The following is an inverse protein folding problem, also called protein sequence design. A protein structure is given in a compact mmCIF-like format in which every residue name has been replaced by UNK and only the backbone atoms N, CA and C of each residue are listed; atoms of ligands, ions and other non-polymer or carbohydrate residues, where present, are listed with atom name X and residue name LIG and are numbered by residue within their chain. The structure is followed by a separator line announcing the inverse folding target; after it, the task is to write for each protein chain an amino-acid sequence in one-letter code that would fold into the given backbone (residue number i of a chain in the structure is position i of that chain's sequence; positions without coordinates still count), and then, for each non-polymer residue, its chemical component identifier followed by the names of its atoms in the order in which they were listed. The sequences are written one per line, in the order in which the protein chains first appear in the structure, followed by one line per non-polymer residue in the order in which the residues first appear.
data_IF_967784631318
#
_entry.id   IF_967784631318
#
_cell.length_a   1.000
_cell.length_b   1.000
_cell.length_c   1.000
_cell.angle_alpha   90.00
_cell.angle_beta   90.00
_cell.angle_gamma   90.00
#
_symmetry.space_group_name_H-M   'P 1'
#
loop_
_entity.id
_entity.type
_entity.pdbx_description
1 polymer ?
#
# COMPACT_ATOMS: atom_id res chain seq x y z
N UNK A 1 24.42 0.21 11.37
CA UNK A 1 24.04 -1.36 11.68
C UNK A 1 24.50 -2.46 11.07
N UNK A 2 24.24 -3.29 12.15
CA UNK A 2 24.71 -4.49 11.52
C UNK A 2 23.52 -5.40 10.43
N UNK A 3 24.53 -6.14 9.79
CA UNK A 3 23.64 -7.01 8.70
C UNK A 3 22.22 -7.82 8.75
N UNK A 4 22.59 -8.20 10.32
CA UNK A 4 22.15 -9.18 11.41
C UNK A 4 20.70 -8.36 11.60
N UNK A 5 21.02 -7.14 11.66
CA UNK A 5 20.16 -5.98 12.43
C UNK A 5 18.76 -5.81 10.81
N UNK A 6 19.32 -5.43 10.05
CA UNK A 6 18.48 -5.36 9.00
C UNK A 6 18.12 -6.23 8.35
N UNK A 7 18.53 -7.33 7.91
CA UNK A 7 18.03 -8.55 7.86
C UNK A 7 16.88 -8.90 8.71
N UNK A 8 16.64 -8.88 10.27
CA UNK A 8 15.50 -9.09 11.03
C UNK A 8 14.73 -8.08 10.44
N UNK A 9 15.24 -6.74 10.42
CA UNK A 9 14.11 -5.85 10.19
C UNK A 9 13.43 -6.01 9.19
N UNK A 10 13.90 -6.31 7.75
CA UNK A 10 13.29 -6.63 6.61
C UNK A 10 12.29 -7.42 6.63
N UNK A 11 13.30 -8.70 7.51
CA UNK A 11 11.90 -9.87 7.47
C UNK A 11 10.54 -9.75 8.16
N UNK A 12 10.65 -8.80 9.06
CA UNK A 12 9.90 -8.57 9.99
C UNK A 12 8.95 -7.42 9.16
N UNK A 13 10.18 -6.54 8.02
CA UNK A 13 8.24 -5.89 7.16
C UNK A 13 7.67 -6.58 6.45
N UNK A 14 8.85 -7.41 5.60
CA UNK A 14 7.86 -8.62 5.13
C UNK A 14 6.81 -9.83 5.09
N UNK A 15 6.86 -9.90 6.56
CA UNK A 15 5.83 -11.02 7.46
C UNK A 15 4.37 -10.08 7.46
N UNK A 16 5.17 -8.44 7.25
CA UNK A 16 3.62 -7.46 7.21
C UNK A 16 2.71 -7.47 6.05
N UNK A 17 3.53 -7.44 5.30
CA UNK A 17 3.16 -7.54 3.54
C UNK A 17 2.10 -8.65 3.33
N UNK A 18 2.47 -9.82 3.40
CA UNK A 18 1.68 -11.08 3.15
C UNK A 18 0.03 -11.19 3.48
N UNK A 19 -0.32 -10.92 5.18
CA UNK A 19 -1.47 -10.72 5.36
C UNK A 19 -2.01 -9.38 5.10
N UNK A 20 -1.50 -8.04 4.46
CA UNK A 20 -1.90 -6.96 4.12
C UNK A 20 -2.40 -7.22 2.37
N UNK A 21 -1.79 -7.75 1.97
CA UNK A 21 -2.04 -8.43 -0.02
C UNK A 21 -3.34 -9.37 0.35
N UNK A 22 -3.13 -10.49 1.59
CA UNK A 22 -3.92 -11.51 1.45
C UNK A 22 -5.74 -10.73 1.85
N UNK A 23 -5.72 -10.13 2.91
CA UNK A 23 -6.62 -9.26 3.42
C UNK A 23 -7.29 -8.11 1.99
N UNK A 24 -6.39 -7.82 1.39
CA UNK A 24 -6.92 -6.72 0.26
C UNK A 24 -7.60 -7.88 -0.70
N UNK A 25 -6.63 -8.92 -1.29
CA UNK A 25 -7.20 -9.83 -2.20
C UNK A 25 -8.87 -10.15 -1.51
N UNK A 26 -9.14 -10.82 -0.50
CA UNK A 26 -10.24 -11.06 0.16
C UNK A 26 -11.11 -10.20 0.23
N UNK A 27 -11.28 -9.03 0.49
CA UNK A 27 -11.72 -7.64 0.43
C UNK A 27 -12.37 -7.40 -1.15
N UNK A 28 -11.25 -7.45 -1.94
CA UNK A 28 -11.82 -7.52 -2.85
C UNK A 28 -12.57 -8.32 -3.95
N UNK A 29 -12.12 -9.73 -3.54
CA UNK A 29 -13.57 -10.70 -3.59
C UNK A 29 -14.57 -11.23 -3.18
N UNK A 30 -14.91 -10.41 -1.56
CA UNK A 30 -16.03 -10.26 -1.14
C UNK A 30 -17.42 -8.73 -1.82
N UNK A 31 -16.45 -7.91 -2.09
CA UNK A 31 -17.34 -6.62 -1.80
C UNK A 31 -16.93 -5.93 -3.70
N UNK A 32 -16.49 -6.58 -4.13
CA UNK A 32 -16.75 -6.30 -5.85
C UNK A 32 -17.72 -6.73 -6.44
N UNK A 33 -19.01 -5.72 -7.49
CA UNK A 33 -19.82 -6.54 -7.87
C UNK A 33 -19.33 -7.68 -8.90
N UNK A 34 -19.93 -8.18 -9.36
CA UNK A 34 -19.59 -9.63 -10.51
C UNK A 34 -19.74 -9.24 -11.83
N UNK A 35 -20.14 -7.98 -12.34
CA UNK A 35 -19.97 -7.50 -13.93
C UNK A 35 -18.62 -6.45 -14.11
N UNK A 36 -17.61 -6.31 -13.00
CA UNK A 36 -17.02 -5.68 -12.83
C UNK A 36 -15.88 -6.35 -12.46
N UNK A 37 -16.06 -7.37 -11.29
CA UNK A 37 -14.90 -7.82 -10.43
C UNK A 37 -13.63 -7.93 -10.97
N UNK A 38 -13.04 -8.80 -12.18
CA UNK A 38 -11.95 -8.97 -13.19
C UNK A 38 -11.16 -7.35 -13.27
N UNK A 39 -12.04 -6.19 -13.64
CA UNK A 39 -11.86 -4.84 -13.56
C UNK A 39 -10.96 -4.07 -11.89
N UNK A 40 -11.89 -4.51 -11.24
CA UNK A 40 -11.36 -3.86 -9.64
C UNK A 40 -9.99 -4.71 -9.48
N UNK A 41 -9.93 -6.19 -9.90
CA UNK A 41 -8.39 -6.84 -9.79
C UNK A 41 -7.44 -6.09 -10.83
N UNK A 42 -7.87 -6.18 -11.97
CA UNK A 42 -6.88 -5.55 -12.74
C UNK A 42 -6.17 -4.52 -12.58
N UNK A 43 -7.26 -3.06 -12.51
CA UNK A 43 -7.17 -1.86 -11.85
C UNK A 43 -6.20 -1.77 -10.59
N UNK A 44 -6.39 -2.33 -9.75
CA UNK A 44 -5.94 -2.37 -8.38
C UNK A 44 -4.56 -3.22 -8.44
N UNK A 45 -4.48 -4.28 -9.21
CA UNK A 45 -3.08 -4.64 -9.53
C UNK A 45 -2.28 -3.78 -10.06
N UNK A 46 -2.71 -2.78 -10.93
CA UNK A 46 -2.20 -1.76 -12.03
C UNK A 46 -1.81 -0.84 -11.16
N UNK A 47 -2.29 -0.30 -10.34
CA UNK A 47 -1.91 0.85 -9.43
C UNK A 47 -1.17 0.47 -8.65
N UNK A 48 -0.93 -0.74 -7.84
CA UNK A 48 -0.02 -0.93 -6.89
C UNK A 48 1.34 -1.27 -7.81
N UNK A 49 1.41 -1.71 -9.26
CA UNK A 49 2.47 -2.06 -9.50
C UNK A 49 3.19 -0.55 -10.42
N UNK A 50 2.48 0.05 -10.43
CA UNK A 50 2.97 1.74 -11.05
C UNK A 50 3.60 2.79 -9.96
N UNK A 51 2.76 2.28 -8.66
CA UNK A 51 3.18 3.14 -7.43
C UNK A 51 4.76 2.42 -6.76
N UNK A 52 4.69 1.02 -7.29
CA UNK A 52 6.40 0.51 -7.15
C UNK A 52 7.13 0.80 -7.58
N UNK A 53 6.87 0.72 -9.22
CA UNK A 53 7.53 1.25 -10.27
C UNK A 53 8.03 3.00 -9.65
N UNK A 54 7.08 3.94 -9.39
CA UNK A 54 7.54 4.71 -9.40
C UNK A 54 8.58 5.06 -8.01
N UNK A 55 8.14 4.27 -6.78
CA UNK A 55 8.79 4.25 -5.63
C UNK A 55 10.19 4.20 -6.02
N UNK A 56 10.32 2.85 -7.05
CA UNK A 56 11.77 2.13 -7.44
C UNK A 56 12.42 3.64 -8.62
N UNK A 57 11.80 4.40 -9.37
CA UNK A 57 12.39 5.37 -9.86
C UNK A 57 12.61 6.63 -9.29
N UNK A 58 12.16 7.29 -8.08
CA UNK A 58 12.20 7.82 -7.04
C UNK A 58 13.60 7.42 -6.56
N UNK A 59 13.45 6.19 -5.90
CA UNK A 59 14.92 5.28 -5.22
C UNK A 59 16.38 5.58 -6.04
N UNK A 60 15.81 5.27 -7.50
CA UNK A 60 16.82 5.30 -8.28
C UNK A 60 17.62 6.88 -8.49
N UNK A 61 16.54 7.85 -9.28
CA UNK A 61 16.91 8.96 -9.12
C UNK A 61 17.84 9.67 -8.15
N UNK A 62 17.71 8.96 -6.57
CA UNK A 62 18.13 9.78 -5.34
C UNK A 62 19.07 8.28 -4.80
N UNK A 63 19.92 7.96 -5.82
CA UNK A 63 20.42 6.64 -5.39
C UNK A 63 21.97 6.81 -4.74
N UNK A 64 22.33 8.50 -5.21
CA UNK A 64 23.22 9.06 -4.19
C UNK A 64 23.20 9.10 -2.43
N UNK A 65 22.12 9.64 -2.37
CA UNK A 65 21.49 10.13 -1.05
C UNK A 65 21.96 8.89 0.16
N UNK A 66 22.28 9.74 1.10
CA UNK A 66 22.33 8.63 2.10
C UNK A 66 21.53 7.62 2.33
N UNK A 67 21.53 6.59 3.15
CA UNK A 67 20.23 5.48 3.54
C UNK A 67 19.15 6.07 4.19
N UNK A 68 19.70 7.01 5.29
CA UNK A 68 18.99 7.42 6.40
C UNK A 68 17.67 8.46 5.50
N UNK A 69 18.62 9.11 4.54
CA UNK A 69 17.88 10.08 3.64
C UNK A 69 16.61 9.44 3.03
N UNK A 70 16.61 8.24 2.20
CA UNK A 70 16.03 7.71 1.74
C UNK A 70 15.04 6.82 2.25
N UNK A 71 15.02 6.33 3.64
CA UNK A 71 14.00 5.04 4.66
C UNK A 71 13.61 6.54 5.35
N UNK A 72 13.84 7.83 5.72
CA UNK A 72 13.09 8.88 6.19
C UNK A 72 12.34 9.40 5.15
N UNK A 73 12.62 9.43 3.85
CA UNK A 73 11.51 9.67 2.76
C UNK A 73 10.45 8.87 2.84
N UNK A 74 10.67 7.64 2.97
CA UNK A 74 9.91 5.97 2.47
C UNK A 74 8.79 6.29 4.28
N UNK A 75 10.12 6.52 4.53
CA UNK A 75 8.73 6.66 6.60
C UNK A 75 7.41 7.86 6.05
N UNK A 76 8.39 9.02 6.13
CA UNK A 76 6.92 10.30 5.25
C UNK A 76 5.98 9.59 4.47
N UNK A 77 6.24 9.33 3.56
CA UNK A 77 4.90 8.30 2.32
C UNK A 77 3.98 7.25 3.09
N UNK A 78 4.94 6.48 4.15
CA UNK A 78 3.87 5.66 5.02
C UNK A 78 2.95 6.25 6.26
N UNK A 79 3.19 7.09 6.56
CA UNK A 79 2.66 8.08 7.70
C UNK A 79 1.54 9.24 7.09
N UNK A 80 2.23 9.80 5.35
CA UNK A 80 1.02 10.07 4.83
C UNK A 80 -0.18 8.69 4.47
N UNK A 81 0.24 7.83 3.67
CA UNK A 81 -0.83 7.00 3.56
C UNK A 81 -1.61 6.35 4.97
N UNK A 82 -1.38 6.05 6.03
CA UNK A 82 -1.55 6.19 7.00
C UNK A 82 -2.95 7.29 7.87
N UNK A 83 -2.07 8.50 7.48
CA UNK A 83 -3.16 9.78 7.61
C UNK A 83 -4.40 9.97 6.77
N UNK A 84 -4.23 9.94 5.43
CA UNK A 84 -4.93 9.82 4.60
C UNK A 84 -5.93 8.54 4.56
N UNK A 85 -5.25 7.10 5.17
CA UNK A 85 -6.59 6.14 5.30
C UNK A 85 -7.37 6.33 6.96
N UNK A 86 -6.71 6.87 7.62
CA UNK A 86 -7.45 7.45 9.05
C UNK A 86 -8.74 8.44 8.90
N UNK A 87 -8.49 9.73 7.47
CA UNK A 87 -9.46 10.74 7.13
C UNK A 87 -10.52 10.05 6.15
N UNK A 88 -10.25 8.90 5.31
CA UNK A 88 -11.24 8.48 5.10
C UNK A 88 -12.03 7.86 6.16
N UNK A 89 -11.35 7.09 6.92
CA UNK A 89 -12.30 6.21 7.38
C UNK A 89 -12.91 6.99 8.25
N UNK A 90 -12.70 8.15 8.65
CA UNK A 90 -13.53 8.92 9.63
C UNK A 90 -15.02 9.50 8.65
N UNK A 91 -14.96 9.73 7.28
CA UNK A 91 -15.86 9.92 6.26
C UNK A 91 -17.62 8.95 6.56
N UNK A 92 -17.43 7.82 7.19
CA UNK A 92 -18.07 6.65 7.23
C UNK A 92 -18.73 6.12 5.74
N UNK A 93 -19.44 4.95 6.11
CA UNK A 93 -19.99 4.72 4.51
C UNK A 93 -21.26 5.45 4.73
N UNK A 94 -21.63 6.19 3.36
CA UNK A 94 -22.67 6.60 3.26
C UNK A 94 -23.72 5.46 3.24
N UNK A 95 -25.16 6.13 4.28
CA UNK A 95 -26.04 5.38 3.45
C UNK A 95 -26.43 4.89 2.59
N UNK A 96 -27.11 3.80 2.31
CA UNK A 96 -27.62 3.35 0.96
C UNK A 96 -28.81 4.40 0.71
N UNK A 97 -28.88 5.39 -0.72
CA UNK A 97 -30.61 5.32 -0.71
C UNK A 97 -31.12 4.80 -0.57
N UNK A 98 -32.45 5.09 -0.16
CA UNK A 98 -33.16 4.56 -0.12
C UNK A 98 -33.61 3.75 -1.37
N UNK A 99 -34.17 2.40 -1.94
CA UNK A 99 -34.73 2.40 -2.95
C UNK A 99 -36.27 2.03 -3.60
N UNK A 100 -36.07 2.71 -4.57
CA UNK A 100 -37.73 3.03 -4.98
C UNK A 100 -38.94 1.94 -5.34
#
# INVERSE_FOLDING_TARGET
PSVAVAAVLFTVAGVCDGPLLTATLRIRSEYAPDAVRTQVFTLGAGLKLTAASLGAALVGFAATSPPRVLLGGISVLVLAAALLHALMARKGPKAPAPAP
#
